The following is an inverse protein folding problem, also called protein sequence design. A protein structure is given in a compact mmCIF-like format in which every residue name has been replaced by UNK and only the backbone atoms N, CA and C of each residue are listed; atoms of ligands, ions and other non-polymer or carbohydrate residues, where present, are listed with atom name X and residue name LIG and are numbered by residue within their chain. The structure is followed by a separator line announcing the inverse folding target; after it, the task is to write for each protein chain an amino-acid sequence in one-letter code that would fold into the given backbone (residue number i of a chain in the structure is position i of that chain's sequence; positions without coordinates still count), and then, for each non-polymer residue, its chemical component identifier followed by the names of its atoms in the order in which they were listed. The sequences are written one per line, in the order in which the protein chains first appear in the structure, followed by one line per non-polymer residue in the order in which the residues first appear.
data_IF_326162194778
#
_entry.id   IF_326162194778
#
_cell.length_a   1.000
_cell.length_b   1.000
_cell.length_c   1.000
_cell.angle_alpha   90.00
_cell.angle_beta   90.00
_cell.angle_gamma   90.00
#
_symmetry.space_group_name_H-M   'P 1'
#
loop_
_entity.id
_entity.type
_entity.pdbx_description
1 polymer ?
#
# COMPACT_ATOMS: atom_id res chain seq x y z
N UNK A 1 -19.85 16.75 -3.14
CA UNK A 1 -18.53 17.24 -3.32
C UNK A 1 -18.02 16.63 -2.85
N UNK A 2 -16.67 16.06 -3.84
CA UNK A 2 -15.59 15.24 -2.54
C UNK A 2 -14.79 15.91 -1.93
N UNK A 3 -14.01 15.70 -0.66
CA UNK A 3 -13.54 15.97 0.30
C UNK A 3 -11.57 16.10 -0.70
N UNK A 4 -11.32 16.79 -0.41
CA UNK A 4 -9.74 17.59 -0.90
C UNK A 4 -9.34 16.27 -0.58
N UNK A 5 -8.16 15.67 -1.34
CA UNK A 5 -7.74 14.62 -0.56
C UNK A 5 -6.54 15.33 0.01
N UNK A 6 -5.87 13.76 1.09
CA UNK A 6 -5.06 14.23 2.42
C UNK A 6 -3.75 13.25 1.83
N UNK A 7 -2.93 14.50 1.44
CA UNK A 7 -1.27 14.47 1.03
C UNK A 7 -0.38 14.39 2.43
N UNK A 8 0.23 13.25 2.30
CA UNK A 8 1.28 12.96 3.32
C UNK A 8 2.51 12.83 2.60
N UNK A 9 3.35 13.83 2.92
CA UNK A 9 4.66 13.80 2.25
C UNK A 9 5.39 13.70 2.97
N UNK A 10 6.53 12.66 2.83
CA UNK A 10 7.45 12.16 3.47
C UNK A 10 8.93 12.36 2.84
N UNK A 11 9.42 13.40 3.46
CA UNK A 11 11.25 14.22 3.40
C UNK A 11 12.14 13.11 4.35
N UNK A 12 12.76 11.86 3.35
CA UNK A 12 13.67 11.34 4.40
C UNK A 12 14.97 11.88 4.09
N UNK A 13 15.42 12.42 5.03
CA UNK A 13 16.87 13.09 5.28
C UNK A 13 17.88 11.77 4.78
N UNK A 14 19.34 12.14 4.16
CA UNK A 14 20.32 11.55 4.28
C UNK A 14 20.88 10.76 5.55
N UNK A 15 21.20 9.32 5.38
CA UNK A 15 21.92 8.91 6.82
C UNK A 15 20.77 8.77 8.02
N UNK A 16 19.41 8.86 7.63
CA UNK A 16 18.99 8.83 8.52
C UNK A 16 18.01 7.73 9.29
N UNK A 17 17.26 7.12 10.12
CA UNK A 17 16.90 6.02 10.58
C UNK A 17 15.51 7.33 10.48
N UNK A 18 13.96 6.46 10.43
CA UNK A 18 12.45 6.93 10.41
C UNK A 18 11.45 6.02 10.71
N UNK A 19 10.43 6.67 11.63
CA UNK A 19 9.51 5.54 12.10
C UNK A 19 8.20 6.52 11.92
N UNK A 20 7.29 6.34 10.87
CA UNK A 20 6.05 6.33 11.13
C UNK A 20 5.24 5.88 10.92
N UNK A 21 4.00 5.93 11.80
CA UNK A 21 2.76 5.49 12.40
C UNK A 21 1.72 6.64 11.43
N UNK A 22 0.72 5.97 10.79
CA UNK A 22 -0.10 6.77 10.19
C UNK A 22 -1.68 5.88 10.44
N UNK A 23 -2.69 6.64 10.86
CA UNK A 23 -3.96 5.84 11.11
C UNK A 23 -4.93 6.85 10.56
N UNK A 24 -6.21 6.15 9.87
CA UNK A 24 -7.15 6.83 8.75
C UNK A 24 -8.28 6.10 9.08
N UNK A 25 -9.15 7.04 9.54
CA UNK A 25 -10.57 6.74 9.88
C UNK A 25 -11.15 7.43 8.84
N UNK A 26 -11.97 6.21 7.70
CA UNK A 26 -13.01 6.84 7.03
C UNK A 26 -14.43 6.48 7.89
N UNK A 27 -15.41 7.42 7.89
CA UNK A 27 -16.35 7.55 8.45
C UNK A 27 -17.47 6.73 7.19
N UNK A 28 -18.78 5.85 7.85
CA UNK A 28 -19.95 5.86 6.98
C UNK A 28 -19.89 6.78 6.15
N UNK A 29 -20.15 6.28 4.56
CA UNK A 29 -20.68 6.79 3.08
C UNK A 29 -19.31 7.56 2.74
N UNK A 30 -18.17 7.81 3.59
CA UNK A 30 -16.94 8.76 3.07
C UNK A 30 -16.61 8.30 2.01
N UNK A 31 -16.14 9.25 1.28
CA UNK A 31 -14.53 9.13 0.03
C UNK A 31 -13.74 9.76 0.53
N UNK A 32 -12.05 9.23 0.92
CA UNK A 32 -11.57 9.44 1.52
C UNK A 32 -10.15 8.92 0.41
N UNK A 33 -9.57 10.42 -0.56
CA UNK A 33 -8.84 10.38 -1.31
C UNK A 33 -6.97 10.51 -0.44
N UNK A 34 -6.18 9.43 -0.24
CA UNK A 34 -5.07 9.73 0.27
C UNK A 34 -3.77 9.78 -0.75
N UNK A 35 -2.68 10.60 -1.22
CA UNK A 35 -1.59 10.73 -1.52
C UNK A 35 -0.61 10.67 -0.80
N UNK A 36 0.20 9.54 -0.57
CA UNK A 36 1.82 9.37 0.31
C UNK A 36 2.91 9.63 -0.59
N UNK A 37 3.85 10.20 -0.60
CA UNK A 37 4.95 10.62 -1.48
C UNK A 37 6.38 10.04 -0.33
N UNK A 38 6.93 9.44 -1.08
CA UNK A 38 8.83 9.30 -0.04
C UNK A 38 9.75 9.40 -1.16
N UNK A 39 10.38 11.18 -0.23
CA UNK A 39 11.24 11.55 -1.46
C UNK A 39 12.85 11.40 -0.39
N UNK A 40 13.86 11.79 -1.04
CA UNK A 40 15.25 12.24 -0.85
C UNK A 40 16.15 12.65 -1.03
N UNK A 41 17.49 13.43 -0.40
CA UNK A 41 18.03 15.12 -0.81
C UNK A 41 18.18 14.41 -2.20
N UNK A 42 19.03 13.49 -2.49
CA UNK A 42 20.02 12.81 -3.48
C UNK A 42 19.46 11.45 -3.76
N UNK A 43 19.79 11.02 -5.03
CA UNK A 43 19.98 9.85 -5.73
C UNK A 43 20.52 8.45 -5.02
N UNK A 44 21.97 9.31 -4.53
CA UNK A 44 22.81 8.51 -3.43
C UNK A 44 22.47 8.41 -2.28
N UNK A 45 21.24 9.23 -1.59
CA UNK A 45 21.13 9.10 -0.33
C UNK A 45 20.55 7.72 0.00
N UNK A 46 21.10 7.14 1.46
CA UNK A 46 20.91 6.50 2.39
C UNK A 46 20.34 6.44 3.24
N UNK A 47 19.89 5.35 4.10
CA UNK A 47 18.81 5.28 5.02
C UNK A 47 18.18 4.29 5.07
N UNK A 48 16.86 4.21 6.20
CA UNK A 48 16.02 3.35 6.44
C UNK A 48 14.15 4.26 7.18
N UNK A 49 13.39 4.22 5.65
CA UNK A 49 12.26 4.59 6.42
C UNK A 49 11.44 3.60 6.37
N UNK A 50 10.93 3.58 7.87
CA UNK A 50 10.00 2.68 8.17
C UNK A 50 8.26 3.26 8.24
N UNK A 51 7.25 2.81 7.58
CA UNK A 51 5.87 3.50 7.93
C UNK A 51 5.35 2.64 7.93
N UNK A 52 4.30 2.72 8.99
CA UNK A 52 2.86 1.93 9.03
C UNK A 52 1.62 2.25 8.86
N UNK A 53 0.75 1.94 8.25
CA UNK A 53 -0.72 3.00 7.63
C UNK A 53 -1.79 1.81 8.07
N UNK A 54 -2.31 2.48 8.82
CA UNK A 54 -3.54 1.46 9.05
C UNK A 54 -4.95 2.46 8.58
N UNK A 55 -5.85 1.65 8.20
CA UNK A 55 -6.98 2.33 7.89
C UNK A 55 -7.96 1.23 8.48
N UNK A 56 -8.97 2.32 8.38
CA UNK A 56 -10.54 1.43 9.40
C UNK A 56 -11.78 1.99 8.53
N UNK A 57 -12.28 1.34 7.66
CA UNK A 57 -13.14 1.93 6.97
C UNK A 57 -14.49 1.49 6.89
N UNK A 58 -15.10 2.58 7.33
CA UNK A 58 -16.94 2.00 7.80
C UNK A 58 -17.80 2.15 6.58
N UNK A 59 -18.65 1.19 7.01
CA UNK A 59 -20.12 0.81 6.23
C UNK A 59 -20.45 1.56 4.83
N UNK A 60 -20.05 1.11 3.52
CA UNK A 60 -20.34 1.97 2.37
C UNK A 60 -18.89 3.53 2.14
N UNK A 61 -18.31 3.45 3.06
CA UNK A 61 -16.94 4.31 2.84
C UNK A 61 -15.99 3.62 1.89
N UNK A 62 -15.22 4.39 0.98
CA UNK A 62 -14.47 4.01 0.54
C UNK A 62 -13.02 5.14 0.45
N UNK A 63 -11.87 4.27 0.05
CA UNK A 63 -10.35 5.03 0.36
C UNK A 63 -9.54 4.82 -1.03
N UNK A 64 -9.20 5.00 -1.23
CA UNK A 64 -8.11 5.59 -2.57
C UNK A 64 -7.02 5.75 -1.99
N UNK A 65 -5.73 5.19 -1.74
CA UNK A 65 -4.36 5.13 -1.17
C UNK A 65 -3.49 5.26 -2.84
N UNK A 66 -2.74 6.86 -2.65
CA UNK A 66 -1.86 6.39 -4.06
C UNK A 66 -0.58 6.60 -3.13
N UNK A 67 0.26 5.55 -3.38
CA UNK A 67 1.66 5.42 -2.75
C UNK A 67 2.95 5.82 -4.00
N UNK A 68 3.48 7.15 -3.20
CA UNK A 68 4.88 7.17 -5.16
C UNK A 68 5.98 7.53 -3.81
N UNK A 69 7.02 6.38 -4.21
CA UNK A 69 7.92 6.42 -3.93
C UNK A 69 9.59 6.02 -4.94
N UNK A 70 10.00 7.42 -4.53
CA UNK A 70 10.91 7.94 -5.00
C UNK A 70 12.56 8.20 -4.30
N UNK A 71 12.76 7.48 -3.13
CA UNK A 71 13.86 7.20 -2.38
C UNK A 71 15.03 7.24 -3.26
N UNK A 72 16.37 7.67 -2.55
CA UNK A 72 17.54 7.30 -3.35
C UNK A 72 18.17 5.80 -3.81
N UNK A 73 19.01 5.39 -4.05
CA UNK A 73 19.54 4.45 -4.28
C UNK A 73 20.08 3.35 -3.28
N UNK A 74 20.40 3.82 -2.15
CA UNK A 74 21.04 3.69 -1.01
C UNK A 74 19.87 3.50 0.34
N UNK A 75 18.59 4.30 -0.06
CA UNK A 75 18.07 3.59 0.84
C UNK A 75 17.13 2.32 0.86
N UNK A 76 16.62 2.48 2.83
CA UNK A 76 15.76 1.06 2.51
C UNK A 76 14.13 1.38 2.77
N UNK A 77 13.21 0.93 1.78
CA UNK A 77 11.99 1.18 2.70
C UNK A 77 11.41 -0.03 3.10
N UNK A 78 10.72 0.24 4.70
CA UNK A 78 9.81 -0.89 4.75
C UNK A 78 8.46 0.04 5.09
N UNK A 79 7.37 -0.72 4.31
CA UNK A 79 5.81 0.41 4.08
C UNK A 79 5.47 -1.09 4.53
N UNK A 80 4.11 -0.88 5.42
CA UNK A 80 2.92 -2.03 5.54
C UNK A 80 2.19 -1.01 5.84
N UNK A 81 0.89 -1.64 5.62
CA UNK A 81 -0.32 -1.27 4.86
C UNK A 81 -1.68 -2.34 5.83
N UNK A 82 -2.16 -2.08 6.30
CA UNK A 82 -3.78 -2.52 7.08
C UNK A 82 -4.81 -1.75 7.01
N UNK A 83 -5.74 -2.87 6.89
CA UNK A 83 -7.26 -1.77 6.49
C UNK A 83 -7.87 -3.18 6.58
N UNK A 84 -8.73 -2.81 7.19
CA UNK A 84 -9.96 -3.10 7.94
C UNK A 84 -11.57 -2.57 7.13
N UNK A 85 -12.19 -3.51 6.58
CA UNK A 85 -13.17 -2.72 5.30
C UNK A 85 -14.56 -3.83 5.77
N UNK A 86 -15.62 -2.72 6.53
CA UNK A 86 -16.91 -3.15 7.00
C UNK A 86 -17.98 -3.34 5.81
N UNK A 87 -19.26 -3.27 6.03
CA UNK A 87 -20.05 -3.92 4.82
C UNK A 87 -20.18 -2.61 3.55
N UNK A 88 -19.94 -3.24 2.40
CA UNK A 88 -20.07 -2.41 1.22
C UNK A 88 -18.79 -1.50 1.41
N UNK A 89 -17.68 -1.44 2.09
CA UNK A 89 -16.74 -0.88 2.30
C UNK A 89 -15.80 -0.95 0.59
N UNK A 90 -15.16 -0.07 0.45
CA UNK A 90 -13.79 0.06 -0.59
C UNK A 90 -12.73 0.45 -0.41
N UNK A 91 -11.66 -0.23 -0.65
CA UNK A 91 -10.09 0.00 -0.36
C UNK A 91 -9.23 -0.09 -1.81
N UNK A 92 -9.04 0.96 -2.52
CA UNK A 92 -8.08 1.12 -3.58
C UNK A 92 -6.69 0.90 -3.44
N UNK A 93 -5.73 0.65 -3.56
CA UNK A 93 -4.46 0.87 -3.18
C UNK A 93 -3.82 0.93 -5.17
N UNK A 94 -3.16 2.27 -4.96
CA UNK A 94 -2.24 2.80 -6.10
C UNK A 94 -0.72 2.69 -5.39
N UNK A 95 0.35 2.07 -5.90
CA UNK A 95 1.54 2.15 -5.46
C UNK A 95 2.72 2.10 -7.18
N UNK A 96 3.55 3.15 -6.75
CA UNK A 96 4.82 3.25 -7.99
C UNK A 96 6.07 2.98 -6.83
N UNK A 97 6.83 2.07 -6.95
CA UNK A 97 8.07 1.97 -6.51
C UNK A 97 8.90 2.46 -7.54
N UNK A 98 9.71 3.42 -7.60
CA UNK A 98 10.66 4.49 -8.43
C UNK A 98 11.97 4.50 -7.90
N UNK A 99 12.53 3.92 -6.75
CA UNK A 99 13.40 4.03 -6.06
C UNK A 99 14.14 3.00 -4.96
N UNK A 100 14.74 3.91 -4.53
CA UNK A 100 15.74 2.83 -3.05
C UNK A 100 16.03 1.57 -3.39
N UNK A 101 16.89 1.19 -2.43
CA UNK A 101 18.16 0.01 -2.76
C UNK A 101 16.94 -1.12 -2.55
N UNK A 102 16.36 -1.15 -1.68
CA UNK A 102 15.16 -2.15 -1.10
C UNK A 102 14.08 -1.60 -0.41
N UNK A 103 12.90 -1.96 -0.98
CA UNK A 103 12.01 -1.98 -0.87
C UNK A 103 10.74 -2.96 0.04
N UNK A 104 10.32 -3.31 1.36
CA UNK A 104 10.02 -4.16 1.89
C UNK A 104 8.24 -3.74 1.81
N UNK A 105 7.22 -4.18 0.88
CA UNK A 105 5.89 -3.62 1.16
C UNK A 105 5.12 -4.81 1.58
N UNK A 106 4.31 -4.55 2.80
CA UNK A 106 3.49 -5.37 3.27
C UNK A 106 1.80 -4.19 3.18
N UNK A 107 1.07 -5.24 2.77
CA UNK A 107 -0.45 -4.75 2.53
C UNK A 107 -1.58 -5.97 3.07
N UNK A 108 -2.36 -5.65 4.22
CA UNK A 108 -3.48 -6.71 4.73
C UNK A 108 -4.80 -6.21 4.65
N UNK A 109 -5.43 -6.84 3.68
CA UNK A 109 -6.94 -5.78 3.81
C UNK A 109 -7.72 -7.62 4.62
N UNK A 110 -8.54 -6.60 5.19
CA UNK A 110 -9.70 -7.80 6.32
C UNK A 110 -10.74 -6.87 5.31
N UNK A 111 -11.26 -8.18 4.83
CA UNK A 111 -13.00 -7.70 4.08
C UNK A 111 -13.75 -7.97 4.36
N UNK A 112 -14.43 -7.63 5.86
CA UNK A 112 -15.18 -7.63 7.53
C UNK A 112 -16.56 -7.70 6.49
N UNK A 113 -17.03 -6.88 6.31
CA UNK A 113 -18.61 -6.89 5.67
C UNK A 113 -19.13 -7.59 4.39
N UNK A 114 -20.01 -7.73 4.37
CA UNK A 114 -20.46 -7.88 3.45
C UNK A 114 -20.21 -6.94 2.02
N UNK A 115 -20.17 -7.29 0.90
CA UNK A 115 -19.79 -6.70 -0.28
C UNK A 115 -19.27 -6.02 -0.34
N UNK A 116 -17.98 -5.90 0.59
CA UNK A 116 -16.56 -5.36 0.68
C UNK A 116 -15.72 -5.56 -0.56
N UNK A 117 -14.54 -4.47 -0.95
CA UNK A 117 -14.25 -4.60 -1.99
C UNK A 117 -12.42 -4.17 -1.69
N UNK A 118 -11.23 -5.00 -1.81
CA UNK A 118 -9.68 -4.62 -1.96
C UNK A 118 -9.44 -4.46 -3.73
N UNK A 119 -9.16 -3.82 -4.26
CA UNK A 119 -7.89 -3.93 -5.13
C UNK A 119 -6.88 -2.94 -4.81
N UNK A 120 -5.82 -3.54 -5.30
CA UNK A 120 -4.46 -3.46 -5.06
C UNK A 120 -3.58 -3.52 -6.65
N UNK A 121 -3.19 -2.12 -7.49
CA UNK A 121 -2.00 -2.10 -8.29
C UNK A 121 -1.25 -1.70 -7.96
N UNK A 122 0.46 -2.14 -8.08
CA UNK A 122 1.29 -2.13 -7.64
C UNK A 122 2.28 -2.09 -9.18
N UNK A 123 2.86 -0.85 -9.49
CA UNK A 123 4.04 -0.46 -10.43
C UNK A 123 5.54 -0.62 -9.94
N UNK A 124 6.23 -0.61 -10.20
CA UNK A 124 8.01 -0.82 -10.24
C UNK A 124 8.52 -0.65 -11.51
N UNK A 125 10.15 -0.08 -11.17
CA UNK A 125 10.94 0.61 -11.87
C UNK A 125 12.07 -0.28 -11.24
N UNK A 126 12.84 -1.09 -11.55
CA UNK A 126 14.12 -1.47 -11.43
C UNK A 126 15.16 -1.12 -11.77
N UNK A 127 16.14 -0.99 -11.44
CA UNK A 127 17.40 -0.67 -12.29
C UNK A 127 19.10 -1.23 -11.15
N UNK A 128 20.01 -1.42 -11.76
CA UNK A 128 21.00 -1.91 -10.55
C UNK A 128 20.57 -3.27 -9.92
N UNK A 129 20.94 -3.12 -8.72
CA UNK A 129 20.52 -4.03 -7.86
C UNK A 129 19.30 -3.80 -6.83
N UNK A 130 18.97 -3.41 -7.25
CA UNK A 130 17.26 -2.74 -7.07
C UNK A 130 16.16 -3.96 -6.61
N UNK A 131 15.86 -3.80 -5.43
CA UNK A 131 15.13 -5.23 -5.03
C UNK A 131 13.61 -4.89 -4.82
N UNK A 132 12.62 -5.48 -5.05
CA UNK A 132 11.20 -5.17 -4.23
C UNK A 132 10.75 -6.03 -3.69
N UNK A 133 10.28 -6.67 -2.75
CA UNK A 133 9.55 -7.97 -1.88
C UNK A 133 7.91 -7.19 -1.50
N UNK A 134 7.22 -7.79 -1.79
CA UNK A 134 5.92 -7.31 -1.98
C UNK A 134 4.83 -8.64 -1.39
N UNK A 135 4.51 -8.39 -0.58
CA UNK A 135 3.55 -9.80 0.41
C UNK A 135 2.57 -8.70 0.26
N UNK A 136 0.84 -9.09 -0.43
CA UNK A 136 -0.10 -8.73 0.00
C UNK A 136 -0.74 -9.69 -0.08
N UNK A 137 -1.95 -9.45 0.93
CA UNK A 137 -2.88 -10.68 1.52
C UNK A 137 -4.84 -9.81 1.85
N UNK A 138 -5.46 -10.60 1.40
CA UNK A 138 -6.94 -10.45 1.24
C UNK A 138 -7.39 -11.85 2.18
N UNK A 139 -7.55 -11.27 3.20
CA UNK A 139 -8.65 -12.02 3.89
C UNK A 139 -10.17 -11.90 3.92
N UNK A 140 -10.52 -13.01 3.21
CA UNK A 140 -12.36 -12.45 3.53
C UNK A 140 -12.88 -13.24 4.29
N UNK A 141 -13.76 -12.24 4.88
CA UNK A 141 -14.82 -12.72 6.27
C UNK A 141 -16.04 -12.34 5.14
N UNK A 142 -16.43 -11.39 5.11
CA UNK A 142 -17.91 -11.36 4.73
C UNK A 142 -18.18 -11.80 3.65
N UNK A 143 -19.97 -11.97 3.59
CA UNK A 143 -20.18 -12.38 1.81
C UNK A 143 -20.14 -11.71 0.94
N UNK A 144 -19.65 -12.52 0.23
CA UNK A 144 -20.08 -11.29 -1.77
C UNK A 144 -18.59 -10.45 -1.42
N UNK A 145 -17.46 -11.07 -0.85
CA UNK A 145 -16.31 -9.92 -1.09
C UNK A 145 -15.58 -10.07 -2.56
N UNK A 146 -14.52 -8.92 -2.63
CA UNK A 146 -13.72 -9.16 -4.06
C UNK A 146 -12.53 -8.56 -3.58
N UNK A 147 -11.30 -9.14 -4.09
CA UNK A 147 -10.04 -8.64 -3.94
C UNK A 147 -9.79 -8.64 -5.69
N UNK A 148 -8.77 -7.97 -5.80
CA UNK A 148 -7.96 -7.80 -7.03
C UNK A 148 -6.46 -7.49 -6.41
N UNK A 149 -5.23 -8.01 -7.14
CA UNK A 149 -4.35 -7.56 -6.71
C UNK A 149 -3.42 -7.81 -8.15
N UNK A 150 -3.02 -6.68 -8.78
CA UNK A 150 -2.02 -6.82 -9.52
C UNK A 150 -0.65 -6.02 -9.66
N UNK A 151 0.68 -6.56 -9.89
CA UNK A 151 2.28 -6.34 -9.76
C UNK A 151 2.45 -6.20 -11.21
N UNK A 152 3.36 -5.17 -11.89
CA UNK A 152 3.34 -5.12 -13.23
C UNK A 152 4.81 -3.84 -13.08
N UNK A 153 5.91 -4.12 -13.98
CA UNK A 153 6.90 -3.27 -13.96
C UNK A 153 8.34 -3.64 -14.60
N UNK A 154 8.91 -2.73 -14.87
CA UNK A 154 10.20 -3.11 -15.46
C UNK A 154 11.37 -3.16 -14.67
N UNK A 155 12.14 -4.24 -15.13
CA UNK A 155 13.25 -4.27 -14.01
C UNK A 155 14.84 -4.90 -15.29
N UNK A 156 15.78 -3.61 -14.93
CA UNK A 156 17.01 -3.81 -15.75
C UNK A 156 17.95 -3.98 -15.42
N UNK A 157 18.88 -4.89 -15.35
CA UNK A 157 20.33 -5.02 -15.11
C UNK A 157 20.17 -6.45 -14.03
N UNK A 158 20.42 -6.35 -12.69
CA UNK A 158 20.21 -7.54 -11.83
C UNK A 158 18.72 -7.09 -10.94
N UNK A 159 18.35 -6.46 -11.40
CA UNK A 159 16.88 -5.79 -10.28
C UNK A 159 16.48 -6.93 -10.18
N UNK A 160 15.61 -7.04 -8.85
CA UNK A 160 14.74 -8.38 -8.66
C UNK A 160 13.20 -8.14 -8.26
N UNK A 161 12.37 -8.54 -8.33
CA UNK A 161 11.14 -8.35 -8.03
C UNK A 161 10.43 -9.90 -7.28
N UNK A 162 9.93 -10.03 -5.95
CA UNK A 162 9.41 -11.26 -5.37
C UNK A 162 8.20 -10.65 -5.30
N UNK A 163 6.60 -11.10 -5.74
CA UNK A 163 5.25 -10.45 -5.35
C UNK A 163 4.84 -11.89 -4.91
N UNK A 164 4.32 -11.65 -3.64
CA UNK A 164 3.23 -12.78 -3.12
C UNK A 164 2.17 -12.07 -2.97
N UNK A 165 0.87 -12.68 -3.64
CA UNK A 165 -0.70 -12.01 -3.29
C UNK A 165 -1.09 -13.67 -2.42
N UNK A 166 -1.73 -13.65 -1.39
CA UNK A 166 -2.26 -14.53 -0.84
C UNK A 166 -3.95 -14.19 -0.69
N UNK A 167 -4.93 -15.11 -0.96
CA UNK A 167 -6.26 -14.74 -0.56
C UNK A 167 -6.83 -15.92 -0.25
N UNK A 168 -7.23 -15.63 1.31
CA UNK A 168 -7.48 -15.92 2.48
C UNK A 168 -9.04 -16.09 2.65
N UNK A 169 -9.87 -17.53 2.26
CA UNK A 169 -11.49 -17.37 2.79
C UNK A 169 -11.62 -17.77 4.34
N UNK A 170 -12.69 -17.38 4.51
CA UNK A 170 -12.68 -18.03 6.17
C UNK A 170 -14.33 -18.04 6.20
N UNK A 171 -14.52 -19.02 7.22
CA UNK A 171 -15.77 -19.54 6.90
C UNK A 171 -16.74 -18.61 7.24
N UNK A 172 -17.54 -18.64 6.33
CA UNK A 172 -18.90 -17.60 5.79
C UNK A 172 -18.69 -16.65 5.03
N UNK A 173 -17.64 -16.75 4.26
CA UNK A 173 -17.44 -16.05 3.48
C UNK A 173 -17.71 -16.28 1.72
N UNK A 174 -18.99 -17.12 1.85
CA UNK A 174 -20.07 -17.26 0.65
C UNK A 174 -20.26 -16.28 -0.28
N UNK A 175 -19.98 -16.67 -1.44
CA UNK A 175 -20.19 -16.15 -2.77
C UNK A 175 -19.09 -14.75 -3.31
N UNK A 176 -17.83 -15.37 -2.34
CA UNK A 176 -16.49 -14.86 -2.40
C UNK A 176 -15.62 -14.98 -3.78
#
# INVERSE_FOLDING_TARGET
GGSEPVRLHFSCEDNKKSFQKVEILAKEGEEVNVLMDYTSPEKTSSGLAAIQTKFHIEKGAKVRLVQVQLLGNEYTLLNDIGAQCEDGAQFEVLQLFLGSSKTYSGCQADLLGKESHFKADIGYQGKGSQRYDMNYVAVHKGKKTVSEMNADGILDDQAFKLFRGTIDFKNGSSGS
#
